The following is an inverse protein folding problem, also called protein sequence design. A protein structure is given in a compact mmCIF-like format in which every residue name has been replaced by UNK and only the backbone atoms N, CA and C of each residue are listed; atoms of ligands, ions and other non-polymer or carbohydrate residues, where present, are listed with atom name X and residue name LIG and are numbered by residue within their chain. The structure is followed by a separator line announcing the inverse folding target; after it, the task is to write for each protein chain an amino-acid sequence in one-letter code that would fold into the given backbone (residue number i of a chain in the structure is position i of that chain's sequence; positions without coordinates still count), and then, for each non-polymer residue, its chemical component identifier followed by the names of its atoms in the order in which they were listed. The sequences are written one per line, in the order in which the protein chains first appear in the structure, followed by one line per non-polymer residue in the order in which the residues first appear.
data_IF_911864009774
#
_entry.id   IF_911864009774
#
_cell.length_a   1.000
_cell.length_b   1.000
_cell.length_c   1.000
_cell.angle_alpha   90.00
_cell.angle_beta   90.00
_cell.angle_gamma   90.00
#
_symmetry.space_group_name_H-M   'P 1'
#
loop_
_entity.id
_entity.type
_entity.pdbx_description
1 polymer ?
#
# COMPACT_ATOMS: atom_id res chain seq x y z
N UNK A 1 -2.90 -27.12 1.38
CA UNK A 1 -3.96 -27.63 0.90
C UNK A 1 -4.88 -27.89 1.50
N UNK A 2 -4.98 -28.93 3.35
CA UNK A 2 -6.09 -28.81 4.21
C UNK A 2 -6.15 -26.97 4.26
N UNK A 3 -5.49 -26.42 4.91
CA UNK A 3 -5.41 -25.26 5.61
C UNK A 3 -6.15 -24.21 4.50
N UNK A 4 -6.44 -24.75 2.90
CA UNK A 4 -6.40 -23.67 2.10
C UNK A 4 -8.13 -24.26 1.72
N UNK A 5 -8.70 -25.44 2.33
CA UNK A 5 -9.81 -25.48 1.95
C UNK A 5 -10.40 -25.40 3.49
N UNK A 6 -9.97 -25.56 4.29
CA UNK A 6 -10.54 -25.09 5.51
C UNK A 6 -10.75 -23.41 5.64
N UNK A 7 -9.84 -22.89 5.16
CA UNK A 7 -10.24 -21.10 4.88
C UNK A 7 -11.41 -21.07 3.60
N UNK A 8 -11.57 -21.65 2.85
CA UNK A 8 -12.82 -21.63 1.97
C UNK A 8 -14.04 -22.24 2.31
N UNK A 9 -14.10 -23.24 3.46
CA UNK A 9 -15.34 -23.62 4.38
C UNK A 9 -15.39 -23.07 5.20
N UNK A 10 -14.85 -22.21 5.73
CA UNK A 10 -14.64 -21.40 7.10
C UNK A 10 -16.14 -20.55 7.33
N UNK A 11 -16.21 -20.10 6.44
CA UNK A 11 -17.81 -19.27 6.46
C UNK A 11 -18.61 -19.56 6.05
N UNK A 12 -19.96 -20.23 6.57
CA UNK A 12 -20.78 -20.63 5.56
C UNK A 12 -21.70 -19.83 4.71
N UNK A 13 -21.80 -18.55 5.02
CA UNK A 13 -22.62 -17.23 4.19
C UNK A 13 -21.30 -16.83 3.72
N UNK A 14 -20.29 -17.68 2.94
CA UNK A 14 -19.37 -16.61 1.92
C UNK A 14 -19.00 -17.61 1.40
N UNK A 15 -19.65 -19.01 1.11
CA UNK A 15 -18.92 -20.10 0.33
C UNK A 15 -18.88 -19.95 -1.31
N UNK A 16 -18.09 -19.74 -1.81
CA UNK A 16 -17.65 -19.54 -3.30
C UNK A 16 -17.87 -20.84 -3.64
N UNK A 17 -17.58 -22.40 -3.30
CA UNK A 17 -17.73 -23.58 -3.98
C UNK A 17 -18.63 -24.86 -3.12
N UNK A 18 -19.23 -25.04 -3.30
CA UNK A 18 -20.29 -26.57 -2.42
C UNK A 18 -19.34 -27.14 -1.74
N UNK A 19 -19.52 -27.42 -0.45
CA UNK A 19 -18.36 -28.27 0.43
C UNK A 19 -17.42 -29.49 0.01
N UNK A 20 -19.07 -30.29 -0.29
CA UNK A 20 -18.69 -32.02 -0.90
C UNK A 20 -17.61 -31.60 -1.99
N UNK A 21 -17.86 -30.71 -3.04
CA UNK A 21 -16.77 -30.52 -3.83
C UNK A 21 -15.22 -29.78 -3.54
N UNK A 22 -15.28 -29.12 -2.53
CA UNK A 22 -14.08 -28.63 -1.79
C UNK A 22 -13.36 -29.86 -1.32
N UNK A 23 -14.21 -30.88 -0.67
CA UNK A 23 -13.98 -31.77 -0.08
C UNK A 23 -12.80 -32.78 -0.79
N UNK A 24 -13.58 -33.44 -2.00
CA UNK A 24 -13.53 -34.00 -2.70
C UNK A 24 -12.26 -33.93 -3.33
N UNK A 25 -12.49 -32.29 -4.20
CA UNK A 25 -10.85 -31.94 -4.61
C UNK A 25 -9.70 -32.06 -3.95
N UNK A 26 -9.78 -31.57 -2.98
CA UNK A 26 -8.76 -31.58 -2.05
C UNK A 26 -7.96 -33.24 -1.54
N UNK A 27 -9.25 -34.31 -1.74
CA UNK A 27 -8.63 -35.43 -1.70
C UNK A 27 -8.16 -36.21 -2.80
N UNK A 28 -8.62 -35.45 -4.06
CA UNK A 28 -8.17 -35.94 -5.69
C UNK A 28 -6.83 -35.55 -5.33
N UNK A 29 -6.78 -34.15 -5.15
CA UNK A 29 -5.51 -33.18 -5.11
C UNK A 29 -4.39 -34.58 -4.34
N UNK A 30 -5.02 -34.79 -2.95
CA UNK A 30 -3.58 -35.21 -2.46
C UNK A 30 -3.98 -36.59 -2.91
N UNK A 31 -4.28 -37.50 -3.61
CA UNK A 31 -4.10 -38.75 -4.42
C UNK A 31 -3.02 -38.39 -6.01
N UNK A 32 -3.35 -37.54 -6.26
CA UNK A 32 -2.61 -37.34 -7.72
C UNK A 32 -1.14 -37.08 -7.63
N UNK A 33 -0.63 -37.10 -6.10
CA UNK A 33 0.98 -36.63 -5.60
C UNK A 33 1.08 -37.83 -4.95
N UNK A 34 2.31 -38.37 -5.19
CA UNK A 34 3.52 -39.36 -4.28
C UNK A 34 3.34 -38.88 -2.82
N UNK A 35 3.76 -38.11 -2.92
CA UNK A 35 4.20 -37.23 -1.00
C UNK A 35 2.76 -37.14 -0.51
N UNK A 36 1.50 -37.06 -0.82
CA UNK A 36 0.39 -37.01 -0.12
C UNK A 36 -0.16 -38.00 0.02
N UNK A 37 -0.27 -38.43 -1.31
CA UNK A 37 -1.23 -40.02 -1.22
C UNK A 37 -1.86 -40.88 -0.18
N UNK A 38 -0.71 -40.63 0.67
CA UNK A 38 -1.15 -41.55 1.95
C UNK A 38 -2.02 -40.91 3.33
N UNK A 39 -2.17 -39.55 2.67
CA UNK A 39 -2.18 -38.59 3.81
C UNK A 39 -3.49 -38.18 2.98
N UNK A 40 -4.07 -38.78 1.90
CA UNK A 40 -5.57 -38.58 1.82
C UNK A 40 -6.80 -38.62 2.67
N UNK A 41 -6.63 -40.02 3.16
CA UNK A 41 -7.59 -40.12 4.09
C UNK A 41 -7.53 -39.10 5.31
N UNK A 42 -6.54 -39.30 5.83
CA UNK A 42 -6.62 -38.25 6.98
C UNK A 42 -6.89 -36.58 6.52
N UNK A 43 -6.81 -36.17 5.27
CA UNK A 43 -7.18 -35.32 5.10
C UNK A 43 -8.73 -35.28 4.79
N UNK A 44 -9.64 -36.38 4.47
CA UNK A 44 -10.62 -36.21 4.09
C UNK A 44 -11.39 -35.99 5.46
N UNK A 45 -10.70 -36.87 6.17
CA UNK A 45 -11.29 -37.38 7.67
C UNK A 45 -11.43 -35.80 8.65
N UNK A 46 -10.31 -34.92 8.82
CA UNK A 46 -9.97 -33.62 9.44
C UNK A 46 -11.51 -32.72 8.34
N UNK A 47 -11.62 -33.06 7.19
CA UNK A 47 -12.12 -31.67 6.71
C UNK A 47 -13.64 -32.22 7.06
N UNK A 48 -14.38 -33.29 7.13
CA UNK A 48 -15.94 -33.89 7.12
C UNK A 48 -16.10 -33.82 8.65
N UNK A 49 -15.03 -33.71 9.50
CA UNK A 49 -14.68 -33.39 10.76
C UNK A 49 -15.21 -32.13 11.37
N UNK A 50 -15.11 -30.97 10.47
CA UNK A 50 -14.29 -29.72 10.55
C UNK A 50 -16.28 -29.29 10.17
N UNK A 51 -16.40 -30.05 8.96
CA UNK A 51 -18.19 -29.76 8.51
C UNK A 51 -19.18 -30.39 9.49
N UNK A 52 -18.92 -31.13 10.30
CA UNK A 52 -19.75 -31.61 11.32
C UNK A 52 -19.83 -30.98 12.71
N UNK A 53 -18.54 -30.52 13.03
CA UNK A 53 -18.07 -30.08 14.37
C UNK A 53 -17.87 -28.34 13.79
N UNK A 54 -18.18 -27.46 13.08
CA UNK A 54 -17.56 -26.33 12.56
C UNK A 54 -17.73 -25.35 13.31
N UNK A 55 -19.11 -25.02 14.17
CA UNK A 55 -19.30 -23.98 15.01
C UNK A 55 -18.80 -24.03 16.66
N UNK A 56 -18.62 -25.20 16.98
CA UNK A 56 -17.89 -25.74 18.13
C UNK A 56 -16.37 -25.49 18.13
N UNK A 57 -15.64 -26.07 16.81
CA UNK A 57 -14.65 -26.00 16.59
C UNK A 57 -14.48 -24.22 16.17
N UNK A 58 -15.26 -23.35 15.70
CA UNK A 58 -15.08 -21.97 15.55
C UNK A 58 -14.78 -21.34 16.93
N UNK A 59 -15.67 -21.73 17.30
CA UNK A 59 -16.03 -20.92 19.12
C UNK A 59 -14.71 -21.37 19.70
N UNK A 60 -14.18 -22.74 19.74
CA UNK A 60 -13.30 -23.02 20.61
C UNK A 60 -11.63 -22.31 20.36
N UNK A 61 -11.27 -22.21 18.51
CA UNK A 61 -10.66 -21.12 18.17
C UNK A 61 -10.51 -20.25 18.44
N UNK A 62 -11.83 -19.62 18.49
CA UNK A 62 -11.87 -17.81 18.76
C UNK A 62 -11.85 -16.98 19.98
N UNK A 63 -11.09 -18.24 20.85
CA UNK A 63 -10.99 -17.84 22.20
C UNK A 63 -9.43 -17.54 21.85
N UNK A 64 -8.63 -17.51 21.25
CA UNK A 64 -7.23 -17.62 20.62
C UNK A 64 -7.34 -16.09 20.18
N UNK A 65 -6.51 -14.90 20.80
CA UNK A 65 -6.73 -13.85 19.69
C UNK A 65 -5.79 -13.53 18.38
N UNK A 66 -4.81 -14.93 18.35
CA UNK A 66 -4.51 -14.93 16.98
C UNK A 66 -5.01 -15.33 16.13
N UNK A 67 -5.89 -16.28 16.64
CA UNK A 67 -6.78 -16.62 15.83
C UNK A 67 -8.58 -16.03 15.51
N UNK A 68 -8.54 -15.28 16.57
CA UNK A 68 -9.30 -14.37 16.22
C UNK A 68 -9.37 -13.17 15.37
N UNK A 69 -8.60 -12.80 15.66
CA UNK A 69 -7.99 -11.34 14.76
C UNK A 69 -7.05 -11.81 13.77
N UNK A 70 -6.62 -12.86 13.12
CA UNK A 70 -5.82 -13.63 12.42
C UNK A 70 -4.40 -12.36 12.18
N UNK A 71 -4.00 -12.46 13.19
CA UNK A 71 -2.39 -11.68 13.20
C UNK A 71 -1.75 -12.34 14.54
N UNK A 72 -0.27 -12.37 14.42
CA UNK A 72 0.88 -12.87 14.84
C UNK A 72 0.54 -11.86 16.30
N UNK A 73 0.58 -12.89 17.56
CA UNK A 73 0.61 -12.21 18.74
C UNK A 73 1.36 -10.71 19.16
N UNK A 74 2.81 -10.78 18.55
CA UNK A 74 3.16 -9.42 18.62
C UNK A 74 2.76 -8.08 18.31
N UNK A 75 2.20 -8.40 17.33
CA UNK A 75 1.49 -7.70 16.20
C UNK A 75 0.04 -6.81 16.70
N UNK A 76 -0.33 -7.79 17.25
CA UNK A 76 -1.89 -7.73 17.91
C UNK A 76 -1.68 -6.96 19.33
N UNK A 77 -0.51 -6.78 20.29
CA UNK A 77 -0.26 -6.40 21.18
C UNK A 77 0.32 -5.50 20.92
N UNK A 78 1.05 -4.80 20.07
CA UNK A 78 1.77 -3.69 19.15
C UNK A 78 0.75 -2.63 18.74
N UNK A 79 -0.34 -3.14 18.27
CA UNK A 79 -1.48 -1.86 17.47
C UNK A 79 -2.45 -1.83 18.82
N UNK A 80 -2.43 -2.86 19.64
CA UNK A 80 -3.65 -2.47 21.02
C UNK A 80 -2.71 -1.45 21.73
N UNK A 81 -1.52 -1.38 21.75
CA UNK A 81 -0.52 -0.09 22.68
C UNK A 81 -0.44 0.66 22.12
N UNK A 82 -0.28 0.93 20.41
CA UNK A 82 -0.34 2.17 20.14
C UNK A 82 -1.62 2.61 19.50
N UNK A 83 -2.57 1.68 19.42
CA UNK A 83 -4.36 2.65 19.22
C UNK A 83 -5.41 2.34 20.07
N UNK A 84 -5.16 2.05 21.43
CA UNK A 84 -5.95 1.69 22.26
C UNK A 84 -7.42 1.74 21.73
N UNK A 85 -7.87 2.63 21.26
CA UNK A 85 -9.68 3.48 21.01
C UNK A 85 -9.70 2.17 19.77
N UNK A 86 -8.48 2.17 18.67
CA UNK A 86 -9.45 1.43 17.49
C UNK A 86 -8.82 0.60 16.90
N UNK A 87 -7.71 -0.09 17.81
CA UNK A 87 -6.95 -1.52 16.97
C UNK A 87 -8.23 -2.08 16.77
N UNK A 88 -9.10 -2.43 17.45
CA UNK A 88 -9.83 -3.45 16.50
C UNK A 88 -10.49 -3.20 15.19
N UNK A 89 -10.83 -1.90 14.82
CA UNK A 89 -11.09 -1.31 13.45
C UNK A 89 -9.88 -1.70 12.70
N UNK A 90 -8.91 -1.03 13.15
CA UNK A 90 -7.69 -1.68 12.38
C UNK A 90 -7.30 -3.30 12.38
N UNK A 91 -7.48 -3.97 13.37
CA UNK A 91 -6.76 -5.27 12.99
C UNK A 91 -8.70 -6.47 11.51
N UNK A 92 -9.83 -5.76 11.75
CA UNK A 92 -10.46 -5.78 11.44
C UNK A 92 -10.85 -5.82 9.99
N UNK A 93 -10.36 -4.33 9.69
CA UNK A 93 -10.09 -3.85 8.18
C UNK A 93 -8.69 -4.76 7.81
N UNK A 94 -8.04 -5.23 8.07
CA UNK A 94 -6.68 -6.15 7.48
C UNK A 94 -7.51 -7.66 6.72
N UNK A 95 -8.24 -7.50 7.44
CA UNK A 95 -9.10 -9.17 7.13
C UNK A 95 -10.44 -8.68 5.99
N UNK A 96 -11.01 -7.53 5.89
CA UNK A 96 -11.77 -7.40 4.62
C UNK A 96 -10.65 -7.33 3.50
N UNK A 97 -11.82 -7.66 2.16
CA UNK A 97 -11.28 -7.15 0.98
C UNK A 97 -11.06 -5.95 0.37
N UNK A 98 -9.61 -5.71 0.08
CA UNK A 98 -9.48 -4.20 -0.32
C UNK A 98 -10.57 -3.89 -1.30
N UNK A 99 -10.69 -2.37 -1.44
CA UNK A 99 -11.08 -2.13 -2.47
C UNK A 99 -10.26 -1.97 -4.23
N UNK A 100 -11.25 -1.93 -5.45
CA UNK A 100 -10.38 -1.24 -6.62
C UNK A 100 -10.48 -0.24 -6.40
N UNK A 101 -9.35 0.30 -6.38
CA UNK A 101 -9.44 1.78 -6.70
C UNK A 101 -7.99 2.25 -7.68
N UNK A 102 -8.72 2.69 -8.43
CA UNK A 102 -8.57 3.77 -9.54
C UNK A 102 -8.06 4.93 -9.69
N UNK A 103 -6.34 5.39 -10.17
CA UNK A 103 -6.43 6.82 -10.06
C UNK A 103 -6.35 6.98 -11.84
N UNK A 104 -6.86 8.14 -12.01
CA UNK A 104 -7.25 8.68 -13.31
C UNK A 104 -6.26 9.33 -13.74
N UNK A 105 -5.33 9.02 -14.99
CA UNK A 105 -4.47 10.08 -15.71
C UNK A 105 -5.16 10.96 -16.34
N UNK A 106 -5.30 12.39 -15.28
CA UNK A 106 -5.91 13.70 -15.67
C UNK A 106 -5.37 14.40 -17.13
N UNK A 107 -4.04 13.72 -17.47
CA UNK A 107 -3.63 14.15 -18.70
C UNK A 107 -4.26 13.54 -20.14
N UNK A 108 -5.22 12.34 -19.87
CA UNK A 108 -5.97 12.31 -21.09
C UNK A 108 -7.57 11.97 -21.06
N UNK A 109 -7.94 12.04 -19.41
CA UNK A 109 -9.18 11.69 -19.42
C UNK A 109 -9.72 12.45 -18.07
N UNK A 110 -10.41 12.72 -17.94
CA UNK A 110 -11.39 13.48 -16.30
C UNK A 110 -11.88 12.11 -15.73
N UNK A 111 -11.89 12.55 -14.30
CA UNK A 111 -12.62 11.50 -13.73
C UNK A 111 -14.16 11.32 -14.18
N UNK A 112 -15.20 12.54 -13.93
CA UNK A 112 -16.30 12.72 -15.02
C UNK A 112 -16.51 12.18 -16.25
N UNK A 113 -15.81 12.36 -16.50
CA UNK A 113 -15.70 11.64 -18.18
C UNK A 113 -15.69 9.96 -18.09
N UNK A 114 -14.66 9.72 -17.09
CA UNK A 114 -14.20 7.86 -17.20
C UNK A 114 -15.09 7.38 -16.11
N UNK A 115 -16.09 7.88 -15.42
CA UNK A 115 -17.31 7.32 -14.42
C UNK A 115 -18.22 7.59 -15.91
N UNK A 116 -18.50 7.96 -16.47
CA UNK A 116 -19.50 8.00 -17.54
C UNK A 116 -19.28 6.62 -18.56
N UNK A 117 -18.08 6.61 -19.13
CA UNK A 117 -17.66 5.49 -19.68
C UNK A 117 -18.07 4.49 -18.98
N UNK A 118 -17.91 4.34 -17.66
CA UNK A 118 -18.20 2.90 -16.48
C UNK A 118 -19.61 2.90 -16.63
N UNK A 119 -19.96 3.89 -16.65
CA UNK A 119 -21.64 3.63 -16.39
C UNK A 119 -22.19 3.06 -17.35
N UNK A 120 -22.01 3.39 -18.96
CA UNK A 120 -22.24 3.06 -19.71
C UNK A 120 -21.98 1.61 -20.31
N UNK A 121 -20.99 0.67 -19.57
CA UNK A 121 -20.87 -0.52 -19.66
C UNK A 121 -21.44 -0.93 -18.41
N UNK A 122 -22.28 -0.81 -17.52
CA UNK A 122 -22.82 -1.17 -16.34
C UNK A 122 -21.90 -1.60 -15.32
N UNK A 123 -20.94 -0.74 -14.99
CA UNK A 123 -19.85 -0.69 -14.36
C UNK A 123 -19.80 -0.18 -13.39
N UNK A 124 -20.62 -0.55 -12.04
CA UNK A 124 -20.50 0.33 -10.53
C UNK A 124 -19.48 0.97 -10.42
N UNK A 125 -19.22 2.63 -9.99
CA UNK A 125 -17.84 2.67 -9.19
C UNK A 125 -18.43 4.39 -8.78
N UNK A 126 -17.90 5.24 -7.92
CA UNK A 126 -18.19 6.12 -7.53
C UNK A 126 -16.89 7.26 -7.50
N UNK A 127 -16.88 8.21 -7.60
CA UNK A 127 -15.73 8.85 -7.33
C UNK A 127 -15.42 9.02 -5.33
N UNK A 128 -13.74 8.83 -5.68
CA UNK A 128 -13.32 9.00 -3.93
C UNK A 128 -12.79 9.55 -3.52
N UNK A 129 -12.55 11.59 -4.40
CA UNK A 129 -11.59 12.51 -4.36
C UNK A 129 -10.39 12.18 -5.45
N UNK A 130 -9.80 13.61 -5.43
CA UNK A 130 -8.96 14.00 -6.69
C UNK A 130 -9.00 13.41 -7.66
N UNK A 131 -8.01 12.48 -8.24
CA UNK A 131 -8.35 11.35 -9.21
C UNK A 131 -8.71 10.41 -9.02
N UNK A 132 -9.20 10.10 -7.95
CA UNK A 132 -9.43 8.62 -7.52
C UNK A 132 -10.84 7.99 -7.73
N UNK A 133 -10.80 7.21 -8.42
CA UNK A 133 -12.26 5.98 -8.64
C UNK A 133 -11.96 4.75 -8.00
N UNK A 134 -13.77 4.24 -6.94
CA UNK A 134 -13.60 3.05 -6.73
C UNK A 134 -14.41 2.21 -7.28
N UNK A 135 -14.20 1.15 -8.22
CA UNK A 135 -14.98 0.28 -8.26
C UNK A 135 -15.82 -0.83 -7.29
N UNK A 136 -17.26 -0.48 -7.38
CA UNK A 136 -17.81 -1.19 -6.63
C UNK A 136 -17.80 -2.85 -6.12
N UNK A 137 -17.52 -3.33 -7.11
CA UNK A 137 -17.20 -4.86 -7.47
C UNK A 137 -15.55 -5.26 -8.55
N UNK A 138 -14.80 -5.32 -7.49
CA UNK A 138 -13.53 -6.29 -7.88
C UNK A 138 -13.46 -7.03 -9.44
N UNK A 139 -12.75 -6.46 -10.67
CA UNK A 139 -12.84 -7.08 -11.84
C UNK A 139 -11.61 -6.60 -12.60
N UNK A 140 -11.08 -8.02 -13.55
CA UNK A 140 -10.11 -8.21 -14.54
C UNK A 140 -9.89 -6.24 -14.61
N UNK A 141 -7.64 -6.07 -14.15
CA UNK A 141 -7.90 -4.37 -14.99
C UNK A 141 -7.93 -4.22 -15.99
N UNK A 142 -7.59 -5.22 -16.65
CA UNK A 142 -6.77 -5.11 -18.42
C UNK A 142 -8.07 -4.91 -18.95
N UNK A 143 -9.35 -5.79 -18.50
CA UNK A 143 -10.85 -5.51 -19.24
C UNK A 143 -11.46 -4.38 -18.78
N UNK A 144 -11.00 -3.34 -18.12
CA UNK A 144 -11.27 -2.10 -17.60
C UNK A 144 -11.06 -1.29 -19.39
N UNK A 145 -11.72 -0.61 -19.83
CA UNK A 145 -12.20 0.46 -20.45
C UNK A 145 -10.85 1.82 -20.50
N UNK A 146 -9.77 1.80 -21.11
CA UNK A 146 -8.71 3.05 -21.42
C UNK A 146 -7.60 2.23 -20.73
N UNK A 147 -7.91 0.59 -20.18
CA UNK A 147 -6.25 0.25 -19.26
C UNK A 147 -4.81 0.45 -20.32
N UNK A 148 -4.94 0.15 -21.62
CA UNK A 148 -3.51 -0.39 -22.45
C UNK A 148 -3.51 1.47 -22.83
N UNK A 149 -4.86 2.32 -22.95
CA UNK A 149 -4.55 3.75 -23.40
C UNK A 149 -3.66 4.52 -22.36
N UNK A 150 -3.86 3.95 -21.10
CA UNK A 150 -2.96 4.36 -19.65
C UNK A 150 -4.35 5.49 -19.57
N UNK A 151 -5.37 5.05 -19.30
CA UNK A 151 -5.91 6.38 -18.68
C UNK A 151 -6.37 6.14 -17.21
N UNK A 152 -5.74 5.19 -16.83
CA UNK A 152 -5.91 4.93 -15.00
C UNK A 152 -4.53 4.29 -14.87
N UNK A 153 -4.31 4.24 -13.38
CA UNK A 153 -2.96 3.35 -12.71
C UNK A 153 -3.95 3.05 -11.70
N UNK A 154 -3.78 1.59 -11.16
CA UNK A 154 -4.46 0.92 -9.80
C UNK A 154 -3.72 1.61 -8.94
N UNK A 155 -4.38 2.41 -7.85
CA UNK A 155 -3.98 2.82 -6.70
C UNK A 155 -4.82 3.11 -5.72
N UNK A 156 -4.54 2.38 -4.23
CA UNK A 156 -5.36 2.91 -3.60
C UNK A 156 -5.27 4.24 -2.84
N UNK A 157 -6.36 4.86 -2.48
CA UNK A 157 -6.99 6.21 -2.00
C UNK A 157 -5.80 7.24 -1.19
N UNK A 158 -5.20 6.41 -0.02
CA UNK A 158 -4.16 6.96 0.60
C UNK A 158 -2.74 7.00 -0.45
N UNK A 159 -2.70 6.63 -0.75
CA UNK A 159 -0.96 6.26 -1.84
C UNK A 159 -1.81 7.59 -2.77
N UNK A 160 -2.61 7.83 -3.45
CA UNK A 160 -2.67 8.25 -4.20
C UNK A 160 -2.44 10.39 -3.46
N UNK A 161 -2.32 10.37 -2.01
CA UNK A 161 -2.26 11.79 -1.63
C UNK A 161 -0.74 12.37 -1.82
N UNK A 162 -0.18 11.07 -1.98
CA UNK A 162 2.07 11.32 -1.78
C UNK A 162 1.93 12.56 -2.87
N UNK A 163 1.65 12.56 -4.32
CA UNK A 163 1.93 13.40 -5.62
C UNK A 163 1.23 14.67 -4.82
N UNK A 164 -0.17 14.97 -4.71
CA UNK A 164 -0.62 16.13 -4.58
C UNK A 164 0.20 16.68 -3.60
N UNK A 165 0.72 16.28 -2.31
CA UNK A 165 1.01 16.54 -0.93
C UNK A 165 2.32 16.92 -1.32
N UNK A 166 2.96 16.69 -2.04
CA UNK A 166 4.66 16.96 -2.06
C UNK A 166 4.54 18.27 -3.25
N UNK A 167 3.72 18.33 -4.59
CA UNK A 167 3.64 19.32 -5.29
C UNK A 167 2.64 20.85 -5.13
N UNK A 168 2.16 20.58 -3.64
CA UNK A 168 1.00 21.72 -3.13
C UNK A 168 1.91 22.80 -2.78
N UNK A 169 1.90 24.08 -3.31
CA UNK A 169 2.72 24.74 -3.61
C UNK A 169 3.82 24.90 -4.24
N UNK A 170 4.44 24.49 -4.76
CA UNK A 170 5.64 24.11 -5.18
C UNK A 170 5.44 25.32 -6.71
N UNK A 171 6.62 26.19 -6.48
CA UNK A 171 6.49 26.76 -7.39
C UNK A 171 7.07 26.10 -8.98
N UNK A 172 6.11 26.64 -10.05
CA UNK A 172 6.13 26.12 -11.50
C UNK A 172 7.21 27.11 -11.89
N UNK A 173 8.44 26.08 -12.07
CA UNK A 173 9.55 26.36 -12.80
C UNK A 173 10.45 25.22 -13.85
N UNK A 174 10.79 25.98 -14.98
CA UNK A 174 11.04 25.30 -16.33
C UNK A 174 11.82 23.99 -16.06
N UNK A 175 12.27 24.38 -14.56
CA UNK A 175 13.96 23.61 -14.38
C UNK A 175 13.63 23.10 -13.10
N UNK A 176 12.20 22.47 -12.72
CA UNK A 176 12.19 21.88 -11.38
C UNK A 176 12.68 20.66 -11.16
N UNK A 177 13.26 20.24 -10.84
CA UNK A 177 13.79 18.73 -10.23
C UNK A 177 13.11 18.51 -9.41
N UNK A 178 12.86 16.87 -9.60
CA UNK A 178 12.30 15.91 -8.44
C UNK A 178 12.75 14.62 -8.84
N UNK A 179 12.93 14.30 -7.26
CA UNK A 179 13.31 12.85 -7.30
C UNK A 179 12.06 11.81 -6.07
N UNK A 180 12.18 10.75 -7.28
CA UNK A 180 11.30 9.72 -6.37
C UNK A 180 12.41 8.76 -5.64
N UNK A 181 12.50 8.84 -4.15
CA UNK A 181 13.75 7.61 -3.82
C UNK A 181 12.51 6.17 -3.45
N UNK A 182 12.93 5.05 -3.86
CA UNK A 182 12.30 4.09 -3.68
C UNK A 182 11.08 3.85 -4.96
N UNK A 183 11.23 3.61 -5.68
CA UNK A 183 10.58 4.46 -6.66
C UNK A 183 9.31 3.15 -7.10
N UNK A 184 9.96 2.37 -7.50
CA UNK A 184 9.22 1.22 -7.92
C UNK A 184 8.45 0.64 -6.93
N UNK A 185 7.16 0.38 -7.74
CA UNK A 185 6.87 -0.11 -9.40
C UNK A 185 6.86 1.23 -9.80
N UNK A 186 6.40 2.35 -9.65
CA UNK A 186 6.45 3.35 -10.47
C UNK A 186 5.14 4.25 -10.62
N UNK A 187 4.09 3.72 -9.60
CA UNK A 187 3.16 4.55 -9.12
C UNK A 187 2.85 6.09 -8.96
N UNK A 188 3.88 5.96 -7.74
CA UNK A 188 4.15 7.53 -7.44
C UNK A 188 4.99 8.49 -8.28
N UNK A 189 5.57 7.99 -8.92
CA UNK A 189 6.74 8.40 -10.17
C UNK A 189 5.53 8.80 -11.43
N UNK A 190 4.65 8.19 -11.46
CA UNK A 190 3.72 8.52 -12.46
C UNK A 190 2.96 9.39 -12.58
N UNK A 191 2.20 9.50 -11.04
CA UNK A 191 1.43 10.72 -10.48
C UNK A 191 2.09 11.65 -10.22
N UNK A 192 3.23 11.94 -10.13
CA UNK A 192 3.96 13.11 -9.44
C UNK A 192 4.28 13.82 -11.32
N UNK A 193 4.58 13.22 -12.26
CA UNK A 193 4.37 13.76 -13.88
C UNK A 193 2.92 13.63 -14.85
N UNK A 194 2.02 12.81 -13.97
CA UNK A 194 0.42 13.64 -14.07
C UNK A 194 0.30 14.88 -14.23
N UNK A 195 0.34 15.09 -12.83
CA UNK A 195 0.20 16.68 -12.26
C UNK A 195 1.34 17.57 -12.41
N UNK A 196 2.53 17.24 -12.33
CA UNK A 196 3.30 18.71 -12.84
C UNK A 196 4.44 18.12 -14.31
N UNK A 197 4.85 18.98 -14.91
CA UNK A 197 6.04 19.46 -15.48
C UNK A 197 7.50 18.91 -14.30
N UNK A 198 8.41 17.94 -14.60
CA UNK A 198 9.28 18.40 -14.12
C UNK A 198 10.46 17.79 -14.55
N UNK A 199 11.71 17.82 -14.30
CA UNK A 199 12.96 16.49 -14.45
C UNK A 199 13.11 15.79 -13.61
N UNK A 200 12.66 14.71 -13.63
CA UNK A 200 11.91 13.17 -12.31
C UNK A 200 13.40 12.52 -12.67
N UNK A 201 13.81 12.47 -11.69
CA UNK A 201 14.73 10.83 -11.28
C UNK A 201 13.54 9.80 -10.15
N UNK A 202 13.34 8.53 -10.81
CA UNK A 202 13.01 7.90 -10.16
C UNK A 202 14.08 6.68 -9.90
N UNK A 203 14.25 6.54 -8.87
CA UNK A 203 15.82 5.36 -8.24
C UNK A 203 15.03 4.30 -7.30
N UNK A 204 15.44 3.61 -7.31
CA UNK A 204 15.04 2.27 -7.06
C UNK A 204 16.54 1.44 -6.93
N UNK A 205 16.57 0.64 -5.74
CA UNK A 205 17.87 -0.68 -5.57
C UNK A 205 17.73 -1.53 -6.54
N UNK A 206 16.49 -1.98 -6.55
CA UNK A 206 16.39 -3.33 -7.34
C UNK A 206 15.90 -2.85 -8.91
N UNK A 207 16.51 -3.39 -9.59
CA UNK A 207 17.30 -3.35 -11.03
C UNK A 207 15.95 -4.07 -12.10
N UNK A 208 15.76 -5.24 -11.11
CA UNK A 208 14.21 -5.80 -11.81
C UNK A 208 12.80 -5.30 -11.54
N UNK A 209 12.56 -4.37 -10.08
CA UNK A 209 12.27 -3.49 -10.26
C UNK A 209 11.90 -2.11 -10.94
N UNK A 210 13.08 -1.37 -11.06
CA UNK A 210 13.52 -0.55 -12.12
C UNK A 210 12.70 -1.42 -13.37
N UNK A 211 12.72 -2.22 -13.89
CA UNK A 211 11.90 -2.84 -15.54
C UNK A 211 10.87 -2.33 -15.27
N UNK A 212 9.99 -2.19 -13.90
CA UNK A 212 7.93 -2.13 -13.61
C UNK A 212 8.27 -1.00 -13.86
N UNK A 213 8.72 0.30 -13.45
CA UNK A 213 8.63 1.83 -13.41
C UNK A 213 8.75 2.00 -14.83
N UNK A 214 9.72 1.55 -15.75
CA UNK A 214 9.31 1.50 -17.12
C UNK A 214 8.61 1.36 -17.63
N UNK A 215 7.93 -0.01 -17.44
CA UNK A 215 6.59 -0.50 -17.85
C UNK A 215 5.35 0.33 -17.66
N UNK A 216 5.67 0.68 -16.80
CA UNK A 216 4.36 2.15 -15.85
C UNK A 216 4.40 3.09 -16.55
N UNK A 217 5.98 3.20 -16.81
CA UNK A 217 5.64 5.19 -17.52
C UNK A 217 5.28 4.60 -19.26
N UNK A 218 5.92 3.69 -19.68
CA UNK A 218 5.38 3.14 -20.90
C UNK A 218 4.20 2.85 -20.87
N UNK A 219 3.14 2.55 -20.39
CA UNK A 219 1.93 1.98 -20.70
C UNK A 219 1.25 3.24 -20.95
N UNK A 220 1.72 4.34 -19.50
CA UNK A 220 0.82 5.79 -19.26
C UNK A 220 1.38 6.82 -20.37
N UNK A 221 2.39 6.37 -21.00
CA UNK A 221 2.66 7.56 -22.04
C UNK A 221 3.40 8.44 -21.41
N UNK A 222 4.41 8.37 -20.72
CA UNK A 222 4.88 9.44 -19.17
C UNK A 222 6.78 9.23 -20.19
N UNK A 223 7.51 9.57 -19.55
CA UNK A 223 9.23 9.51 -19.30
C UNK A 223 9.60 10.16 -18.07
N UNK A 224 10.56 9.77 -17.40
CA UNK A 224 11.87 10.18 -16.49
C UNK A 224 12.67 9.23 -16.75
N UNK A 225 13.96 9.86 -16.05
CA UNK A 225 15.29 9.28 -15.45
C UNK A 225 15.13 8.03 -14.82
N UNK A 226 15.10 6.96 -15.29
CA UNK A 226 14.99 5.76 -14.06
C UNK A 226 16.31 4.89 -13.72
N UNK A 227 17.04 5.40 -12.52
CA UNK A 227 18.21 5.07 -12.18
C UNK A 227 17.72 3.51 -11.02
N UNK A 228 18.67 2.71 -11.18
CA UNK A 228 19.36 1.76 -10.39
C UNK A 228 19.95 2.65 -9.09
N UNK A 229 20.05 2.44 -8.01
CA UNK A 229 20.85 2.98 -7.01
C UNK A 229 20.44 2.91 -5.51
N UNK A 230 21.08 2.62 -4.97
CA UNK A 230 20.87 2.73 -3.53
C UNK A 230 20.60 4.36 -2.87
N UNK A 231 19.35 4.55 -2.62
CA UNK A 231 19.44 5.95 -2.00
C UNK A 231 19.70 6.35 -0.80
N UNK A 232 20.78 5.69 0.16
CA UNK A 232 21.71 6.07 0.77
C UNK A 232 23.17 6.34 0.89
N UNK A 233 23.01 6.13 -0.77
CA UNK A 233 24.57 6.21 -1.26
C UNK A 233 24.69 7.12 -2.63
N UNK A 234 24.60 8.57 -2.12
CA UNK A 234 24.04 9.30 -2.97
C UNK A 234 24.99 10.43 -4.22
N UNK A 235 26.07 9.54 -3.80
CA UNK A 235 27.77 9.35 -5.05
C UNK A 235 27.59 8.77 -6.22
N UNK A 236 26.79 7.42 -6.25
CA UNK A 236 27.08 6.79 -7.07
C UNK A 236 25.97 7.01 -8.48
N UNK A 237 24.88 7.84 -7.62
CA UNK A 237 23.51 8.33 -9.09
C UNK A 237 23.41 9.41 -9.40
N UNK A 238 23.69 10.78 -8.19
CA UNK A 238 23.36 11.85 -7.96
C UNK A 238 24.11 12.62 -8.66
N UNK A 239 25.01 12.43 -9.38
CA UNK A 239 26.34 13.30 -10.08
C UNK A 239 26.21 14.61 -8.99
N UNK A 240 26.15 14.98 -8.06
CA UNK A 240 26.15 16.33 -7.22
C UNK A 240 24.86 17.04 -7.34
N UNK A 241 23.71 16.36 -8.08
CA UNK A 241 22.64 17.33 -8.24
C UNK A 241 22.02 17.82 -7.34
N UNK A 242 21.39 18.60 -6.53
CA UNK A 242 20.36 18.75 -5.79
C UNK A 242 18.89 19.24 -6.50
N UNK A 243 17.77 19.01 -5.80
CA UNK A 243 16.62 18.51 -6.07
C UNK A 243 15.75 19.29 -5.43
N UNK A 244 14.89 19.98 -6.13
CA UNK A 244 13.53 20.64 -5.22
C UNK A 244 12.23 20.03 -4.83
N UNK A 245 11.90 19.09 -5.32
CA UNK A 245 11.22 18.50 -4.38
C UNK A 245 11.51 16.63 -3.98
N UNK A 246 11.32 16.00 -3.12
CA UNK A 246 11.71 14.55 -2.72
C UNK A 246 10.78 13.95 -2.29
N UNK A 247 10.00 12.75 -3.13
CA UNK A 247 9.60 11.83 -2.93
C UNK A 247 10.71 10.98 -1.96
N UNK A 248 10.43 10.98 -0.65
CA UNK A 248 10.93 9.20 0.10
C UNK A 248 9.67 7.95 0.27
N UNK A 249 9.36 7.05 -0.93
CA UNK A 249 8.31 6.15 -0.32
C UNK A 249 9.23 4.85 0.29
N UNK A 250 9.67 5.32 1.40
CA UNK A 250 10.75 4.65 2.24
C UNK A 250 10.04 2.81 2.35
N UNK A 251 11.41 2.36 2.31
CA UNK A 251 11.12 0.76 2.45
C UNK A 251 10.51 0.21 4.20
N UNK A 252 9.21 -0.24 4.28
CA UNK A 252 8.62 -0.26 5.71
C UNK A 252 8.79 -1.74 5.96
N UNK A 253 7.33 -1.93 6.83
CA UNK A 253 6.58 -2.95 7.13
C UNK A 253 5.82 -3.89 6.46
N UNK A 254 5.11 -2.69 5.68
CA UNK A 254 3.85 -2.79 5.08
C UNK A 254 2.71 -2.99 5.97
N UNK A 255 2.65 -2.55 7.14
CA UNK A 255 1.53 -2.85 7.90
C UNK A 255 0.32 -2.51 7.89
N UNK A 256 0.11 -1.34 7.05
CA UNK A 256 -1.01 -0.87 6.74
C UNK A 256 -1.94 -1.35 5.24
N UNK A 257 -0.94 -2.43 4.75
CA UNK A 257 -1.61 -2.62 3.44
C UNK A 257 -1.55 -4.28 3.21
N UNK A 258 -2.00 -4.70 4.66
CA UNK A 258 -2.05 -6.31 5.15
C UNK A 258 -3.54 -6.76 3.83
N UNK A 259 -3.90 -5.97 4.27
CA UNK A 259 -5.32 -6.39 3.29
C UNK A 259 -4.92 -6.91 1.29
N UNK A 260 -3.91 -6.52 1.26
CA UNK A 260 -4.05 -6.33 -0.22
C UNK A 260 -2.73 -7.65 -0.45
N UNK A 261 -1.80 -7.47 1.16
CA UNK A 261 -0.62 -8.62 0.91
C UNK A 261 -0.94 -9.38 2.33
N UNK A 262 -1.90 -10.17 2.26
CA UNK A 262 -2.34 -10.83 3.63
C UNK A 262 -1.09 -11.87 4.17
N UNK A 263 -0.16 -12.08 3.63
CA UNK A 263 1.32 -12.91 3.85
C UNK A 263 2.17 -12.16 4.55
N UNK A 264 1.96 -11.01 4.56
CA UNK A 264 3.34 -9.89 4.95
C UNK A 264 3.53 -9.82 7.11
N UNK A 265 1.76 -9.85 7.14
CA UNK A 265 1.35 -10.02 9.05
C UNK A 265 2.27 -10.99 9.60
N UNK A 266 2.21 -12.63 8.17
CA UNK A 266 2.96 -14.27 8.78
C UNK A 266 4.50 -13.68 8.96
N UNK A 267 5.04 -13.33 7.71
CA UNK A 267 6.34 -13.02 7.32
C UNK A 267 6.88 -11.95 7.82
N UNK A 268 6.31 -10.93 8.27
CA UNK A 268 7.30 -10.03 9.28
C UNK A 268 7.35 -10.40 10.99
N UNK A 269 8.68 -10.26 11.14
CA UNK A 269 8.86 -10.21 12.79
C UNK A 269 8.92 -8.98 13.69
N UNK A 270 9.01 -9.58 14.67
CA UNK A 270 8.51 -7.81 15.50
C UNK A 270 9.89 -7.42 15.41
N UNK A 271 11.10 -7.81 15.42
CA UNK A 271 12.52 -7.12 14.67
C UNK A 271 12.49 -6.36 13.38
N UNK A 272 11.55 -6.77 12.64
CA UNK A 272 11.74 -5.46 11.62
C UNK A 272 11.60 -4.52 11.47
N UNK A 273 10.56 -4.03 12.43
CA UNK A 273 10.32 -2.72 12.97
C UNK A 273 11.81 -1.87 12.73
N UNK A 274 12.40 -2.12 14.19
CA UNK A 274 13.15 -1.36 14.43
C UNK A 274 14.52 -1.58 13.41
N UNK A 275 14.57 -2.17 12.59
CA UNK A 275 15.60 -2.34 11.85
C UNK A 275 15.05 -1.24 10.62
N UNK A 276 13.98 -1.73 9.68
CA UNK A 276 13.34 -0.65 9.05
C UNK A 276 13.48 0.57 9.60
N UNK A 277 12.91 0.89 10.74
CA UNK A 277 12.92 2.70 11.22
C UNK A 277 14.28 3.36 10.89
N UNK A 278 15.51 2.48 11.36
CA UNK A 278 16.85 2.92 10.90
C UNK A 278 17.30 3.00 9.53
N UNK A 279 17.03 2.21 8.56
CA UNK A 279 17.14 2.13 7.37
C UNK A 279 16.64 3.79 7.08
N UNK A 280 15.11 3.94 7.35
CA UNK A 280 14.24 4.97 6.90
C UNK A 280 15.07 6.13 7.80
N UNK A 281 15.29 6.30 8.90
CA UNK A 281 16.37 7.47 9.42
C UNK A 281 17.45 7.91 8.47
N UNK A 282 18.20 6.95 8.15
CA UNK A 282 19.20 6.63 7.52
C UNK A 282 19.15 7.73 6.09
N UNK A 283 18.00 6.71 5.23
CA UNK A 283 17.58 7.67 3.91
C UNK A 283 17.04 9.00 4.31
N UNK A 284 16.13 9.37 5.34
CA UNK A 284 15.72 10.57 5.68
C UNK A 284 17.38 11.82 5.85
N UNK A 285 18.18 11.43 5.86
CA UNK A 285 19.34 12.56 6.66
C UNK A 285 19.83 12.68 5.36
N UNK A 286 20.23 11.52 4.75
CA UNK A 286 21.13 11.71 3.04
C UNK A 286 20.41 12.13 2.35
N UNK A 287 19.06 12.14 2.35
CA UNK A 287 17.77 12.64 1.49
C UNK A 287 17.82 14.08 1.45
N UNK A 288 18.02 14.24 3.21
CA UNK A 288 18.00 16.11 3.57
C UNK A 288 18.95 16.79 2.68
N UNK A 289 20.58 16.11 2.74
CA UNK A 289 21.60 16.63 1.65
C UNK A 289 21.11 17.65 1.26
N UNK A 290 20.50 16.57 -0.06
CA UNK A 290 20.40 16.32 -1.65
C UNK A 290 18.94 17.44 -1.53
N UNK A 291 18.38 17.97 -0.76
CA UNK A 291 17.12 19.33 -1.09
C UNK A 291 18.19 20.20 -0.87
N UNK A 292 17.49 21.38 -1.91
CA UNK A 292 17.94 22.71 -2.16
C UNK A 292 17.27 23.25 -0.88
N UNK A 293 17.61 24.40 -0.41
CA UNK A 293 16.69 25.61 0.35
C UNK A 293 15.81 25.91 -0.47
N UNK A 294 14.63 25.78 0.96
CA UNK A 294 13.45 26.20 0.28
C UNK A 294 12.79 24.76 -0.38
N UNK A 295 13.20 23.71 -0.43
CA UNK A 295 13.18 22.70 -1.47
C UNK A 295 12.02 21.95 -0.22
N UNK A 296 11.34 20.74 -0.52
CA UNK A 296 10.37 20.13 0.21
C UNK A 296 10.49 18.28 0.22
N UNK A 297 10.55 17.68 1.36
CA UNK A 297 10.92 16.52 1.45
C UNK A 297 9.32 15.81 1.99
N UNK A 298 9.00 14.80 1.22
CA UNK A 298 7.74 14.08 1.83
C UNK A 298 8.19 12.53 1.70
N UNK A 299 7.93 12.45 3.32
CA UNK A 299 8.43 11.13 3.43
C UNK A 299 6.54 10.57 4.18
N UNK A 300 6.96 9.07 3.56
CA UNK A 300 5.74 8.12 3.34
C UNK A 300 6.28 6.72 3.57
N UNK A 301 5.59 6.20 4.23
CA UNK A 301 5.39 4.77 4.46
C UNK A 301 3.91 4.35 4.54
N UNK A 302 3.92 3.02 4.12
CA UNK A 302 2.72 1.91 3.62
C UNK A 302 2.33 1.56 5.16
N UNK A 303 2.88 1.84 6.17
CA UNK A 303 3.05 1.68 7.37
C UNK A 303 2.25 1.80 8.67
N UNK A 304 1.16 0.98 9.27
CA UNK A 304 0.60 2.00 11.02
C UNK A 304 1.22 1.71 12.03
N UNK A 305 2.68 1.34 12.59
CA UNK A 305 3.56 1.33 13.16
C UNK A 305 4.55 2.82 13.53
N UNK A 306 4.05 3.47 14.85
CA UNK A 306 4.26 4.53 14.93
C UNK A 306 6.10 4.76 15.05
N UNK A 307 6.89 3.86 15.18
CA UNK A 307 8.16 3.75 14.69
C UNK A 307 8.53 3.84 13.55
N UNK A 308 7.38 3.72 12.46
CA UNK A 308 7.87 4.08 11.29
C UNK A 308 7.01 5.10 10.55
N UNK A 309 6.61 6.05 11.11
CA UNK A 309 5.43 7.25 11.24
C UNK A 309 6.17 8.41 12.21
N UNK A 310 5.38 8.72 12.89
CA UNK A 310 5.70 9.49 13.72
C UNK A 310 7.07 9.46 14.90
N UNK A 311 7.37 8.44 14.90
CA UNK A 311 8.43 8.24 15.82
C UNK A 311 10.07 8.98 15.02
N UNK A 312 10.16 8.41 13.69
CA UNK A 312 10.67 9.24 12.52
C UNK A 312 10.97 11.02 12.32
N UNK A 313 9.55 11.15 12.17
CA UNK A 313 8.99 12.27 12.45
C UNK A 313 9.86 13.33 13.29
N UNK A 314 9.48 12.73 14.88
CA UNK A 314 10.24 13.60 15.90
C UNK A 314 12.02 13.53 16.03
N UNK A 315 12.69 12.28 15.68
CA UNK A 315 13.59 11.95 15.47
C UNK A 315 14.65 13.22 14.82
N UNK A 316 13.57 13.09 13.80
CA UNK A 316 14.46 13.97 12.63
C UNK A 316 14.09 15.50 12.43
N UNK A 317 13.48 16.21 13.50
CA UNK A 317 13.13 17.38 13.69
C UNK A 317 13.87 17.56 14.77
N UNK A 318 14.26 16.86 15.71
CA UNK A 318 14.74 16.80 16.42
C UNK A 318 16.24 17.48 16.18
N UNK A 319 16.77 16.25 15.02
CA UNK A 319 18.59 16.49 14.42
C UNK A 319 18.57 17.73 13.83
N UNK A 320 17.84 17.71 12.77
CA UNK A 320 17.69 18.50 11.46
C UNK A 320 16.80 20.12 11.45
N UNK A 321 17.40 21.16 12.10
CA UNK A 321 16.98 22.13 12.94
C UNK A 321 16.79 23.50 11.64
N UNK A 322 17.33 23.26 10.72
CA UNK A 322 16.75 23.33 9.40
C UNK A 322 15.03 23.24 8.99
N UNK A 323 15.00 21.68 9.11
CA UNK A 323 13.49 21.13 8.73
C UNK A 323 12.27 21.82 9.31
N UNK A 324 11.52 22.59 8.74
CA UNK A 324 10.17 22.70 9.52
C UNK A 324 8.75 21.43 8.51
N UNK A 325 8.38 20.95 9.96
CA UNK A 325 7.04 20.10 9.60
C UNK A 325 6.03 21.21 8.92
N UNK A 326 5.48 20.76 7.55
CA UNK A 326 3.89 21.52 7.05
C UNK A 326 2.92 20.57 7.58
N UNK A 327 2.34 20.90 6.95
CA UNK A 327 0.42 20.22 7.44
C UNK A 327 0.62 18.94 6.14
N UNK A 328 0.61 17.88 6.83
CA UNK A 328 0.22 16.93 5.91
C UNK A 328 -0.54 15.23 7.31
N UNK A 329 -1.09 14.76 6.50
CA UNK A 329 -2.26 13.53 7.60
C UNK A 329 -1.70 13.08 8.49
N UNK A 330 -0.32 12.73 8.64
CA UNK A 330 0.02 12.16 9.90
C UNK A 330 0.09 10.53 9.25
N UNK A 331 -0.49 9.59 10.59
CA UNK A 331 -1.07 8.48 9.91
C UNK A 331 -2.49 8.35 10.25
N UNK A 332 -2.55 7.51 8.89
CA UNK A 332 -3.79 7.23 7.89
C UNK A 332 -4.05 5.70 8.80
N UNK A 333 -4.86 5.64 9.37
CA UNK A 333 -5.13 4.22 9.51
C UNK A 333 -6.02 3.16 8.68
N UNK A 334 -5.94 1.83 8.64
CA UNK A 334 -6.79 1.35 7.31
C UNK A 334 -8.29 1.28 8.21
N UNK A 335 -9.57 1.41 7.36
CA UNK A 335 -10.51 2.24 7.62
C UNK A 335 -11.34 0.60 6.84
N UNK A 336 -13.10 0.83 7.27
CA UNK A 336 -13.45 -0.16 6.71
C UNK A 336 -14.72 0.75 6.04
N UNK A 337 -15.01 2.16 5.70
CA UNK A 337 -15.82 2.70 5.90
C UNK A 337 -17.12 3.39 6.37
N UNK A 338 -16.84 2.78 8.11
CA UNK A 338 -17.51 3.00 8.59
C UNK A 338 -16.85 3.83 10.06
N UNK A 339 -16.69 4.96 9.85
CA UNK A 339 -16.71 6.09 10.89
C UNK A 339 -15.88 7.83 10.47
N UNK A 340 -16.35 8.89 10.99
CA UNK A 340 -15.40 10.10 10.75
C UNK A 340 -14.46 9.78 10.30
N UNK A 341 -14.07 10.78 8.81
CA UNK A 341 -12.69 11.32 8.73
C UNK A 341 -12.13 12.13 9.41
N UNK A 342 -10.85 11.98 9.82
CA UNK A 342 -10.09 13.68 9.99
C UNK A 342 -9.54 14.09 8.81
N UNK A 343 -9.85 13.40 7.70
CA UNK A 343 -9.74 14.08 6.16
C UNK A 343 -10.79 14.79 5.83
N UNK A 344 -10.24 15.41 4.61
CA UNK A 344 -11.30 16.57 4.14
C UNK A 344 -12.35 15.53 3.71
N UNK A 345 -13.49 16.26 3.59
CA UNK A 345 -15.00 15.20 3.10
C UNK A 345 -14.82 14.87 1.32
N UNK A 346 -13.66 14.82 1.17
CA UNK A 346 -13.14 14.29 -0.60
C UNK A 346 -12.26 13.32 -0.49
N UNK A 347 -11.92 12.76 0.34
CA UNK A 347 -11.70 11.37 0.52
C UNK A 347 -12.13 10.31 1.07
N UNK A 348 -12.12 8.41 0.28
CA UNK A 348 -12.58 8.04 0.33
C UNK A 348 -12.07 7.53 2.17
N UNK A 349 -13.24 6.84 2.92
CA UNK A 349 -13.28 6.20 3.85
C UNK A 349 -12.65 4.99 4.13
N UNK A 350 -12.15 4.47 2.90
CA UNK A 350 -11.81 3.23 2.46
C UNK A 350 -10.55 3.02 2.01
N UNK A 351 -9.16 2.99 3.03
CA UNK A 351 -8.15 3.04 2.54
C UNK A 351 -7.19 2.39 2.97
N UNK A 352 -6.19 1.43 2.81
CA UNK A 352 -4.91 1.56 3.31
C UNK A 352 -4.27 2.26 3.88
N UNK A 353 -3.83 1.66 5.07
CA UNK A 353 -2.94 2.39 6.23
C UNK A 353 -1.61 2.89 5.53
N UNK A 354 -1.31 4.05 5.42
CA UNK A 354 -0.21 4.88 5.61
C UNK A 354 -0.05 6.22 6.85
N UNK A 355 1.16 6.60 6.28
CA UNK A 355 1.67 7.71 7.35
C UNK A 355 2.52 8.71 6.02
N UNK A 356 2.28 9.90 6.40
CA UNK A 356 3.11 10.93 5.80
C UNK A 356 3.55 12.24 6.45
N UNK A 357 3.98 12.39 6.61
CA UNK A 357 5.32 14.21 6.85
C UNK A 357 6.15 14.69 5.71
N UNK A 358 5.44 15.95 5.45
CA UNK A 358 5.85 16.92 4.82
C UNK A 358 6.99 17.92 5.09
N UNK A 359 8.22 17.46 4.65
CA UNK A 359 8.89 18.90 5.75
C UNK A 359 9.46 19.63 4.31
N UNK A 360 9.72 21.06 4.87
CA UNK A 360 10.64 22.11 3.89
C UNK A 360 11.85 22.73 4.61
N UNK A 361 12.70 22.91 3.60
CA UNK A 361 13.95 23.34 4.30
C UNK A 361 13.97 25.16 3.93
N UNK A 362 14.43 25.14 5.43
CA UNK A 362 14.17 26.75 5.46
C UNK A 362 15.39 26.94 5.24
N UNK A 363 15.90 28.31 4.46
CA UNK A 363 17.11 29.29 3.99
C UNK A 363 17.54 29.55 5.29
N UNK A 364 18.67 29.73 5.23
CA UNK A 364 19.65 29.46 6.79
C UNK A 364 19.96 31.02 6.66
#
# INVERSE_FOLDING_TARGET
MLCTVLALIWDENNISYDAFTLVNQAVEAAKSRPETRQQASFINACLRRFLRERAALIELTSQQEEALWNHPGWWIAKIKKQYPQCWRSVLAANNRQAPLTLRINIRKITSTAYLEQLKKLNIDARWVGGAGIELKRPQSVESLPGFHEGWFSVQDAAAQLAAPLLMRGVQHKSDLCVLDACAAPGGKTAHLLEISQCDLIALDIDAIRCERILDTLARLGLTAAVKVGDAAKPEDWCEGKLFDAILLDAPCTASGIVRRHPDVRWLRRESDVPQLAKIQSELLDVLWDKLVPGGRLLYSTCSVFLEEGDGQTKAFLAKHKNAVLMEAPGHLLPSAGEGESTLDENVSHDHDGFYYALFTKHQG
#
